data_IF_808995467454
#
_entry.id   IF_808995467454
#
_cell.length_a   1.000
_cell.length_b   1.000
_cell.length_c   1.000
_cell.angle_alpha   90.00
_cell.angle_beta   90.00
_cell.angle_gamma   90.00
#
_symmetry.space_group_name_H-M   'P 1'
#
loop_
_entity.id
_entity.type
_entity.pdbx_description
1 polymer ?
#
# COMPACT_ATOMS: atom_id res chain seq x y z
N UNK A 1 7.66 28.89 6.43
CA UNK A 1 8.42 28.22 5.24
C UNK A 1 8.68 26.33 5.34
N UNK A 2 7.91 26.25 4.53
CA UNK A 2 7.32 25.00 4.49
C UNK A 2 8.76 24.07 3.34
N UNK A 3 9.48 23.68 3.54
CA UNK A 3 11.15 23.20 2.61
C UNK A 3 10.05 22.41 2.23
N UNK A 4 9.13 22.37 1.16
CA UNK A 4 8.63 21.16 -0.06
C UNK A 4 10.08 20.64 -0.24
N UNK A 5 10.60 19.90 0.27
CA UNK A 5 11.85 18.97 -0.28
C UNK A 5 11.37 18.75 -1.65
N UNK A 6 11.83 19.03 -2.70
CA UNK A 6 11.19 17.91 -4.00
C UNK A 6 11.53 16.62 -3.94
N UNK A 7 9.89 16.21 -3.93
CA UNK A 7 9.67 14.83 -4.03
C UNK A 7 10.07 14.18 -5.32
N UNK A 8 11.01 14.41 -5.72
CA UNK A 8 11.84 13.66 -6.59
C UNK A 8 11.64 12.03 -6.41
N UNK A 9 10.46 11.70 -6.69
CA UNK A 9 10.10 10.58 -6.35
C UNK A 9 10.59 9.49 -6.49
N UNK A 10 11.62 9.09 -5.06
CA UNK A 10 12.37 8.23 -4.74
C UNK A 10 11.74 6.92 -5.15
N UNK A 11 12.60 5.92 -6.45
CA UNK A 11 12.76 4.81 -7.24
C UNK A 11 12.07 4.17 -6.00
N UNK A 12 11.16 3.30 -6.49
CA UNK A 12 10.75 2.08 -4.97
C UNK A 12 12.06 1.41 -4.83
N UNK A 13 12.65 0.84 -3.55
CA UNK A 13 13.19 0.41 -3.62
C UNK A 13 13.28 -1.10 -4.31
N UNK A 14 14.38 -1.68 -5.19
CA UNK A 14 13.84 -3.17 -6.56
C UNK A 14 14.75 -4.12 -5.32
N UNK A 15 14.64 -5.28 -4.64
CA UNK A 15 14.49 -6.49 -4.31
C UNK A 15 16.00 -7.40 -5.24
N UNK A 16 17.05 -7.39 -4.84
CA UNK A 16 17.82 -8.15 -5.85
C UNK A 16 18.57 -9.39 -4.79
N UNK A 17 17.55 -9.97 -4.42
CA UNK A 17 17.92 -11.20 -3.61
C UNK A 17 18.79 -11.44 -2.56
N UNK A 18 19.76 -10.08 -2.00
CA UNK A 18 20.50 -9.99 -1.07
C UNK A 18 19.93 -9.14 -0.20
N UNK A 19 20.65 -9.74 1.09
CA UNK A 19 20.59 -8.91 2.34
C UNK A 19 18.99 -8.15 2.46
N UNK A 20 18.02 -8.72 2.84
CA UNK A 20 16.73 -8.79 3.04
C UNK A 20 16.41 -7.81 4.20
N UNK A 21 17.24 -8.16 4.87
CA UNK A 21 16.73 -7.06 6.56
C UNK A 21 17.40 -5.74 6.01
N UNK A 22 18.07 -5.13 4.89
CA UNK A 22 18.15 -3.69 4.67
C UNK A 22 17.55 -3.27 3.71
N UNK A 23 16.94 -4.39 3.14
CA UNK A 23 16.03 -3.97 1.86
C UNK A 23 14.13 -4.00 2.74
N UNK A 24 14.21 -4.15 3.70
CA UNK A 24 13.10 -3.96 4.81
C UNK A 24 12.93 -3.15 4.95
N UNK A 25 13.89 -2.70 5.28
CA UNK A 25 14.08 -1.41 6.12
C UNK A 25 13.84 0.00 5.60
N UNK A 26 14.70 -0.17 3.98
CA UNK A 26 14.60 0.32 3.28
C UNK A 26 13.10 1.03 2.65
N UNK A 27 12.37 -0.02 2.37
CA UNK A 27 10.73 -0.57 1.70
C UNK A 27 10.21 -0.13 3.15
N UNK A 28 10.53 -0.29 4.46
CA UNK A 28 9.21 0.31 5.59
C UNK A 28 9.36 2.04 5.38
N UNK A 29 10.74 2.22 5.20
CA UNK A 29 10.65 4.09 5.44
C UNK A 29 10.38 4.49 3.81
N UNK A 30 10.61 3.97 2.67
CA UNK A 30 9.91 3.89 1.72
C UNK A 30 8.12 4.49 1.43
N UNK A 31 7.92 3.40 2.15
CA UNK A 31 6.21 3.24 2.27
C UNK A 31 5.77 4.43 3.34
N UNK A 32 6.27 4.47 4.41
CA UNK A 32 6.09 5.55 5.34
C UNK A 32 6.15 7.16 5.17
N UNK A 33 7.26 7.00 4.31
CA UNK A 33 7.45 8.77 3.71
C UNK A 33 6.61 8.78 2.32
N UNK A 34 6.06 7.98 1.69
CA UNK A 34 5.38 8.17 0.88
C UNK A 34 3.61 8.00 0.84
N UNK A 35 3.39 7.91 2.36
CA UNK A 35 1.67 8.60 2.58
C UNK A 35 1.32 7.22 1.94
N UNK A 36 1.64 6.59 1.40
CA UNK A 36 1.15 5.17 0.12
C UNK A 36 0.26 4.31 1.11
N UNK A 37 0.90 3.79 2.79
CA UNK A 37 0.02 3.28 3.37
C UNK A 37 -1.22 3.89 3.71
N UNK A 38 -1.81 4.93 3.47
CA UNK A 38 -2.87 5.60 4.12
C UNK A 38 -4.09 5.26 2.81
N UNK A 39 -3.36 5.28 1.26
CA UNK A 39 -4.44 4.69 0.26
C UNK A 39 -4.47 3.37 -0.21
N UNK A 40 -3.96 2.67 0.68
CA UNK A 40 -4.00 1.25 1.12
C UNK A 40 -5.11 0.71 2.30
N UNK A 41 -4.48 1.15 3.59
CA UNK A 41 -5.22 1.12 4.72
C UNK A 41 -6.55 1.79 5.20
N UNK A 42 -6.99 2.45 3.91
CA UNK A 42 -8.17 3.37 3.67
C UNK A 42 -8.94 2.53 3.54
N UNK A 43 -10.09 1.52 4.61
CA UNK A 43 -10.82 0.50 5.01
C UNK A 43 -11.13 0.43 3.46
N UNK A 44 -10.77 -0.35 2.85
CA UNK A 44 -11.61 -1.00 1.76
C UNK A 44 -12.97 -1.67 2.35
N UNK A 45 -13.50 -0.37 2.22
CA UNK A 45 -15.30 -1.33 2.42
C UNK A 45 -15.74 -1.73 1.47
N UNK A 46 -15.65 -3.17 1.83
CA UNK A 46 -16.69 -3.87 1.08
C UNK A 46 -18.18 -3.86 1.38
N UNK A 47 -18.76 -3.66 0.46
CA UNK A 47 -19.97 -3.58 0.02
C UNK A 47 -20.27 -4.45 0.62
N UNK A 48 -22.07 -4.28 1.37
CA UNK A 48 -22.57 -5.35 2.37
C UNK A 48 -23.59 -6.32 1.10
N UNK A 49 -23.34 -7.29 1.34
CA UNK A 49 -23.86 -8.00 0.11
C UNK A 49 -25.27 -7.90 0.04
N UNK A 50 -25.85 -7.53 -1.31
CA UNK A 50 -27.37 -7.45 -1.37
C UNK A 50 -28.65 -8.50 -1.03
N UNK A 51 -29.68 -8.86 -1.22
CA UNK A 51 -30.48 -10.13 -0.13
C UNK A 51 -30.72 -11.07 -1.40
N UNK A 52 -30.03 -11.10 -2.87
CA UNK A 52 -29.41 -11.96 -3.48
C UNK A 52 -28.30 -12.00 -4.50
N UNK A 53 -26.73 -12.26 -3.44
CA UNK A 53 -25.69 -11.64 -4.23
C UNK A 53 -25.55 -12.66 -5.26
N UNK A 54 -24.31 -12.16 -5.95
CA UNK A 54 -23.90 -13.02 -7.03
C UNK A 54 -22.61 -13.14 -6.91
N UNK A 55 -22.42 -14.95 -7.09
CA UNK A 55 -20.47 -15.59 -6.86
C UNK A 55 -19.85 -15.09 -6.84
N UNK A 56 -19.73 -14.00 -7.42
CA UNK A 56 -18.47 -13.31 -7.49
C UNK A 56 -18.62 -11.88 -6.40
N UNK A 57 -20.05 -11.65 -5.86
CA UNK A 57 -19.72 -10.81 -4.80
C UNK A 57 -19.47 -11.41 -3.21
N UNK A 58 -20.04 -12.74 -3.31
CA UNK A 58 -19.47 -13.86 -2.46
C UNK A 58 -18.04 -13.85 -2.53
N UNK A 59 -17.49 -14.22 -3.53
CA UNK A 59 -16.26 -14.03 -2.95
C UNK A 59 -15.13 -13.17 -2.84
N UNK A 60 -15.36 -11.77 -2.95
CA UNK A 60 -15.30 -10.68 -2.75
C UNK A 60 -14.90 -10.22 -1.28
N UNK A 61 -15.86 -10.61 -0.42
CA UNK A 61 -16.31 -10.80 0.95
C UNK A 61 -15.81 -11.67 2.08
N UNK A 62 -15.15 -12.39 1.50
CA UNK A 62 -14.39 -13.58 2.21
C UNK A 62 -12.45 -13.48 2.20
#
# INVERSE_FOLDING_TARGET
MTSEAPLNALAPPVFDGINYQVWAVHMEAYLDASDLWEAVSEEYEVPPLSDNPTMAQIKLHN
#
